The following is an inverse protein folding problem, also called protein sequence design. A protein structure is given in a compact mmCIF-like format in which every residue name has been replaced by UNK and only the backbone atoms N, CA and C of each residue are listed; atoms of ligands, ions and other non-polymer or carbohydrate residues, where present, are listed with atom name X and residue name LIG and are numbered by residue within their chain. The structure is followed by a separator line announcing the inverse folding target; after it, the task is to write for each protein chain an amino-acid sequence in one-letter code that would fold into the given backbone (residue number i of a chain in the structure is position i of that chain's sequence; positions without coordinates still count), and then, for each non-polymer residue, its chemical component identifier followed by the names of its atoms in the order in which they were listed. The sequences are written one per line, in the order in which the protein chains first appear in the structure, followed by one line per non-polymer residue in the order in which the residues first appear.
data_IF_615338108618
#
_entry.id   IF_615338108618
#
_cell.length_a   1.000
_cell.length_b   1.000
_cell.length_c   1.000
_cell.angle_alpha   90.00
_cell.angle_beta   90.00
_cell.angle_gamma   90.00
#
_symmetry.space_group_name_H-M   'P 1'
#
loop_
_entity.id
_entity.type
_entity.pdbx_description
1 polymer ?
#
# COMPACT_ATOMS: atom_id res chain seq x y z
N UNK A 1 -11.09 33.52 -0.77
CA UNK A 1 -10.59 32.02 -0.69
C UNK A 1 -12.15 31.41 -0.79
N UNK A 2 -12.12 30.19 -1.99
CA UNK A 2 -12.98 29.43 -2.33
C UNK A 2 -12.68 28.38 -1.35
N UNK A 3 -12.94 27.78 -0.26
CA UNK A 3 -13.16 26.83 0.25
C UNK A 3 -13.10 25.64 -0.33
N UNK A 4 -12.17 24.06 -1.07
CA UNK A 4 -12.81 23.41 -1.86
C UNK A 4 -13.25 22.36 -0.77
N UNK A 5 -14.81 22.66 -0.92
CA UNK A 5 -15.67 21.25 -0.24
C UNK A 5 -14.41 20.26 -0.72
N UNK A 6 -14.03 19.53 -0.06
CA UNK A 6 -13.79 17.86 0.29
C UNK A 6 -14.74 16.93 -0.43
N UNK A 7 -15.29 16.78 -1.15
CA UNK A 7 -16.45 15.70 -1.50
C UNK A 7 -15.58 14.53 -1.17
N UNK A 8 -16.35 14.22 0.43
CA UNK A 8 -16.15 13.00 1.46
C UNK A 8 -16.58 11.78 0.34
N UNK A 9 -15.77 11.22 -0.18
CA UNK A 9 -15.98 9.47 -0.86
C UNK A 9 -16.69 9.30 0.16
N UNK A 10 -18.23 9.40 0.00
CA UNK A 10 -18.69 8.58 0.88
C UNK A 10 -19.04 7.11 0.23
N UNK A 11 -18.48 6.30 0.98
CA UNK A 11 -18.39 4.81 0.59
C UNK A 11 -20.16 4.54 0.51
N UNK A 12 -20.68 4.08 -0.38
CA UNK A 12 -21.96 3.66 -0.54
C UNK A 12 -22.33 2.09 -0.10
N UNK A 13 -21.60 1.22 -0.80
CA UNK A 13 -21.49 -0.09 -0.89
C UNK A 13 -20.68 -0.91 0.00
N UNK A 14 -21.16 -1.36 1.00
CA UNK A 14 -19.89 -2.41 2.11
C UNK A 14 -20.40 -4.24 1.79
N UNK A 15 -19.35 -4.79 1.40
CA UNK A 15 -19.25 -6.09 1.00
C UNK A 15 -18.39 -6.60 2.53
N UNK A 16 -19.18 -7.71 3.30
CA UNK A 16 -18.42 -8.10 4.95
C UNK A 16 -18.79 -9.64 4.72
N UNK A 17 -17.62 -9.66 5.79
CA UNK A 17 -17.48 -11.22 6.35
C UNK A 17 -19.03 -11.50 7.50
N UNK A 18 -19.21 -12.43 7.55
CA UNK A 18 -20.13 -12.74 8.96
C UNK A 18 -19.88 -11.66 10.18
N UNK A 19 -18.95 -11.87 10.64
CA UNK A 19 -18.50 -11.20 11.30
C UNK A 19 -18.97 -9.53 11.14
N UNK A 20 -18.32 -8.87 10.25
CA UNK A 20 -18.78 -7.86 9.65
C UNK A 20 -20.40 -7.31 9.72
N UNK A 21 -20.72 -8.17 9.42
CA UNK A 21 -22.78 -7.88 9.09
C UNK A 21 -23.15 -7.82 10.32
N UNK A 22 -22.57 -8.63 11.22
CA UNK A 22 -23.18 -8.71 12.82
C UNK A 22 -23.31 -7.33 13.27
N UNK A 23 -22.02 -6.30 13.01
CA UNK A 23 -21.77 -5.02 13.51
C UNK A 23 -22.76 -3.96 12.50
N UNK A 24 -22.39 -4.47 11.40
CA UNK A 24 -23.48 -2.68 10.25
C UNK A 24 -24.51 -4.02 9.46
N UNK A 25 -25.39 -3.19 9.84
CA UNK A 25 -27.03 -3.90 8.72
C UNK A 25 -26.69 -3.21 7.30
N UNK A 26 -25.73 -1.82 7.11
CA UNK A 26 -25.32 -2.17 5.84
C UNK A 26 -24.67 -2.72 5.16
N UNK A 27 -24.29 -3.92 5.64
CA UNK A 27 -23.19 -5.04 4.84
C UNK A 27 -23.49 -5.61 3.89
N UNK A 28 -23.63 -6.13 2.70
CA UNK A 28 -24.35 -7.49 2.61
C UNK A 28 -23.17 -8.06 2.39
N UNK A 29 -23.36 -9.54 2.50
CA UNK A 29 -22.32 -10.54 2.45
C UNK A 29 -21.09 -10.34 0.66
N UNK A 30 -19.91 -10.46 1.52
CA UNK A 30 -18.57 -10.44 0.68
C UNK A 30 -18.49 -11.84 -0.01
N UNK A 31 -18.45 -11.95 -0.95
CA UNK A 31 -17.74 -13.52 -1.61
C UNK A 31 -16.15 -13.81 -1.35
N UNK A 32 -15.74 -14.52 -1.58
CA UNK A 32 -14.31 -14.94 -2.01
C UNK A 32 -13.26 -13.53 -3.02
N UNK A 33 -14.24 -13.47 -3.85
CA UNK A 33 -13.67 -12.68 -5.18
C UNK A 33 -13.04 -11.47 -4.82
N UNK A 34 -14.35 -10.91 -3.89
CA UNK A 34 -14.18 -9.29 -3.14
C UNK A 34 -12.92 -9.06 -2.20
N UNK A 35 -12.00 -10.42 -1.71
CA UNK A 35 -10.90 -9.67 -1.26
C UNK A 35 -10.13 -9.46 -1.85
N UNK A 36 -9.82 -9.97 -3.26
CA UNK A 36 -8.76 -9.09 -4.21
C UNK A 36 -9.39 -8.60 -5.69
N UNK A 37 -10.62 -8.06 -5.00
CA UNK A 37 -11.57 -7.12 -6.01
C UNK A 37 -11.23 -5.17 -6.46
N UNK A 38 -10.38 -5.03 -7.15
CA UNK A 38 -10.33 -4.20 -7.36
C UNK A 38 -12.00 -2.81 -7.84
N UNK A 39 -12.07 -2.20 -7.01
CA UNK A 39 -13.18 -1.73 -7.00
C UNK A 39 -12.99 -0.09 -7.73
N UNK A 40 -13.46 -0.06 -8.93
CA UNK A 40 -13.22 1.41 -9.78
C UNK A 40 -14.77 2.43 -9.05
N UNK A 41 -14.84 2.23 -7.88
CA UNK A 41 -16.33 2.56 -7.56
C UNK A 41 -16.32 2.39 -5.59
N UNK A 42 -17.63 3.80 -5.28
CA UNK A 42 -17.33 3.89 -3.58
C UNK A 42 -18.02 2.26 -3.04
N UNK A 43 -17.23 1.33 -3.43
CA UNK A 43 -17.75 -0.05 -2.68
C UNK A 43 -15.84 -0.24 -1.99
N UNK A 44 -16.36 -0.78 -0.33
CA UNK A 44 -15.15 -1.53 0.54
C UNK A 44 -15.77 -2.72 0.77
N UNK A 45 -14.64 -3.52 0.53
CA UNK A 45 -15.00 -4.86 1.19
C UNK A 45 -14.10 -4.98 2.77
N UNK A 46 -14.47 -5.61 3.80
CA UNK A 46 -14.43 -5.32 4.86
C UNK A 46 -14.48 -6.85 5.61
N UNK A 47 -12.99 -7.42 6.23
CA UNK A 47 -12.99 -8.63 6.82
C UNK A 47 -12.69 -8.09 8.33
N UNK A 48 -13.41 -8.83 9.29
CA UNK A 48 -12.79 -8.69 10.80
C UNK A 48 -12.54 -10.17 11.25
N UNK A 49 -11.26 -9.82 11.24
CA UNK A 49 -10.00 -10.89 11.83
C UNK A 49 -9.39 -10.85 13.60
N UNK A 50 -9.33 -12.12 13.62
CA UNK A 50 -8.94 -11.84 15.42
C UNK A 50 -7.51 -11.96 15.80
N UNK A 51 -6.54 -11.63 14.64
CA UNK A 51 -5.17 -11.26 14.97
C UNK A 51 -4.70 -10.26 13.86
N UNK A 52 -3.38 -9.95 14.40
CA UNK A 52 -2.98 -9.25 13.23
C UNK A 52 -1.63 -10.05 11.98
N UNK A 53 -1.72 -11.40 12.85
CA UNK A 53 -1.32 -12.37 11.82
C UNK A 53 -2.03 -12.57 11.22
N UNK A 54 -3.61 -13.15 11.64
CA UNK A 54 -4.45 -13.03 10.29
C UNK A 54 -4.35 -11.88 9.30
N UNK A 55 -4.78 -10.65 9.82
CA UNK A 55 -4.87 -9.49 9.29
C UNK A 55 -3.56 -9.67 8.23
N UNK A 56 -2.24 -9.77 8.69
CA UNK A 56 -0.76 -9.90 7.89
C UNK A 56 -1.09 -11.09 6.47
N UNK A 57 -1.65 -12.45 7.18
CA UNK A 57 -1.74 -13.23 6.16
C UNK A 57 -3.25 -13.11 5.02
N UNK A 58 -3.92 -12.08 5.49
CA UNK A 58 -5.29 -12.07 4.11
C UNK A 58 -4.53 -10.62 3.61
N UNK A 59 -3.68 -9.93 3.94
CA UNK A 59 -2.73 -8.68 2.75
C UNK A 59 -2.06 -9.77 2.20
N UNK A 60 -0.94 -10.75 2.63
CA UNK A 60 -0.35 -11.55 1.26
C UNK A 60 -1.00 -11.88 0.72
N UNK A 61 -2.32 -12.95 0.88
CA UNK A 61 -3.60 -13.66 -0.10
C UNK A 61 -3.39 -12.76 -0.62
N UNK A 62 -4.59 -11.52 -0.59
CA UNK A 62 -5.36 -10.79 -1.16
C UNK A 62 -4.99 -9.70 -2.10
N UNK A 63 -3.56 -9.03 -1.11
CA UNK A 63 -3.27 -7.89 -1.43
C UNK A 63 -2.70 -7.55 -2.84
N UNK A 64 -2.45 -6.60 -3.59
CA UNK A 64 -2.22 -5.88 -4.93
C UNK A 64 -0.55 -5.48 -4.42
N UNK A 65 0.29 -5.90 -3.57
CA UNK A 65 1.38 -5.30 -2.90
C UNK A 65 1.79 -3.60 -3.05
N UNK A 66 1.13 -3.20 -3.52
CA UNK A 66 1.57 -1.83 -3.57
C UNK A 66 1.10 -1.15 -2.09
N UNK A 67 0.09 -0.98 -1.34
CA UNK A 67 0.13 -0.11 -0.23
C UNK A 67 -0.98 -0.70 0.80
N UNK A 68 0.56 -0.43 1.97
CA UNK A 68 -0.92 -1.12 3.13
C UNK A 68 -0.46 -0.24 4.24
N UNK A 69 -1.54 -0.03 5.40
CA UNK A 69 -1.38 0.72 6.20
C UNK A 69 -2.66 0.10 7.65
N UNK A 70 -1.28 0.19 9.06
CA UNK A 70 -2.47 -0.01 9.96
C UNK A 70 -2.67 1.78 10.64
N UNK A 71 -3.68 1.46 11.84
CA UNK A 71 -3.73 2.35 12.86
C UNK A 71 -3.89 1.50 13.85
N UNK A 72 -2.45 1.81 14.72
CA UNK A 72 -2.61 1.58 16.12
C UNK A 72 -1.63 2.55 16.93
N UNK A 73 -2.06 2.24 18.32
CA UNK A 73 -0.97 3.25 19.13
C UNK A 73 -0.23 1.60 19.86
N UNK A 74 0.10 0.03 19.31
CA UNK A 74 0.02 -0.91 20.10
C UNK A 74 1.77 -0.73 19.13
N UNK A 75 2.72 -0.15 19.91
CA UNK A 75 4.34 -0.43 19.36
C UNK A 75 4.40 -1.70 18.74
N UNK A 76 4.16 -2.58 19.45
CA UNK A 76 4.72 -4.14 18.87
C UNK A 76 3.86 -4.24 17.49
N UNK A 77 2.40 -4.11 17.54
CA UNK A 77 1.88 -4.36 16.53
C UNK A 77 2.12 -3.45 15.34
N UNK A 78 2.66 -2.59 15.43
CA UNK A 78 2.84 -1.09 14.42
C UNK A 78 4.34 -2.23 13.82
N UNK A 79 5.43 -2.89 14.74
CA UNK A 79 7.00 -3.14 14.14
C UNK A 79 6.54 -4.13 13.32
N UNK A 80 5.72 -5.11 13.27
CA UNK A 80 5.12 -6.57 13.57
C UNK A 80 4.72 -6.17 11.99
N UNK A 81 3.31 -5.34 12.04
CA UNK A 81 3.32 -4.85 10.53
C UNK A 81 4.09 -4.26 9.68
N UNK A 82 4.78 -3.53 9.96
CA UNK A 82 6.27 -3.02 9.37
C UNK A 82 6.94 -4.09 8.53
N UNK A 83 7.23 -4.96 9.49
CA UNK A 83 8.30 -5.56 9.28
C UNK A 83 7.84 -7.07 8.30
N UNK A 84 6.66 -7.53 8.57
CA UNK A 84 6.13 -8.42 8.10
C UNK A 84 5.38 -8.29 6.58
N UNK A 85 4.30 -7.32 6.49
CA UNK A 85 3.78 -6.90 5.41
C UNK A 85 4.76 -6.55 3.89
N UNK A 86 4.60 -7.28 3.28
CA UNK A 86 5.52 -7.42 2.02
C UNK A 86 5.19 -6.09 0.92
N UNK A 87 4.58 -5.34 0.95
CA UNK A 87 4.11 -4.06 0.09
C UNK A 87 4.98 -2.73 -0.35
N UNK A 88 4.90 -2.53 -1.32
CA UNK A 88 5.88 -1.68 -2.19
C UNK A 88 5.73 0.14 -0.88
N UNK A 89 4.74 0.16 -0.36
CA UNK A 89 4.45 1.11 0.67
C UNK A 89 3.73 0.71 1.76
N UNK A 90 4.37 0.69 3.17
CA UNK A 90 3.96 0.04 4.18
C UNK A 90 3.70 1.39 5.41
N UNK A 91 2.88 1.59 5.57
CA UNK A 91 2.40 3.09 6.65
C UNK A 91 2.14 3.08 7.81
N UNK A 92 2.43 3.22 9.29
CA UNK A 92 1.48 3.09 10.38
C UNK A 92 1.35 4.92 10.75
N UNK A 93 -0.37 5.09 11.01
CA UNK A 93 -0.96 6.09 11.30
C UNK A 93 -1.20 7.28 10.40
N UNK A 94 -0.57 6.78 9.06
CA UNK A 94 -0.70 7.56 7.77
C UNK A 94 -1.70 6.88 6.50
N UNK A 95 -2.04 8.55 6.20
CA UNK A 95 -3.00 7.98 4.78
C UNK A 95 -2.23 7.11 3.63
N UNK A 96 -2.88 6.28 3.40
CA UNK A 96 -2.35 5.44 2.04
C UNK A 96 -2.30 6.46 1.14
N UNK A 97 -2.66 7.63 0.81
CA UNK A 97 -2.76 8.70 0.06
C UNK A 97 -1.39 9.13 -0.40
N UNK A 98 -0.49 9.18 1.00
CA UNK A 98 0.98 9.42 0.62
C UNK A 98 1.67 8.82 0.09
N UNK A 99 1.51 7.26 -0.41
CA UNK A 99 2.49 6.63 -1.82
C UNK A 99 1.95 7.38 -2.96
N UNK A 100 2.94 8.50 -2.82
CA UNK A 100 3.18 9.23 -4.46
C UNK A 100 4.03 9.83 -4.38
N UNK A 101 5.24 9.60 -5.80
CA UNK A 101 6.10 9.76 -6.13
C UNK A 101 6.93 11.42 -5.77
N UNK A 102 6.06 12.49 -5.65
CA UNK A 102 6.10 13.46 -5.49
C UNK A 102 5.96 13.88 -3.56
N UNK A 103 5.18 12.96 -2.98
CA UNK A 103 5.29 12.91 -1.16
C UNK A 103 6.37 12.36 -1.12
N UNK A 104 7.34 11.54 -1.93
CA UNK A 104 8.17 10.50 -1.12
C UNK A 104 9.56 10.75 -2.01
N UNK A 105 9.19 12.29 -2.90
CA UNK A 105 10.37 13.35 -3.30
C UNK A 105 11.08 12.91 -4.44
N UNK A 106 10.36 12.18 -4.79
CA UNK A 106 11.28 11.59 -6.40
C UNK A 106 10.57 12.02 -7.30
N UNK A 107 10.40 13.56 -7.30
CA UNK A 107 10.27 14.62 -8.52
C UNK A 107 9.47 14.05 -9.64
N UNK A 108 8.82 13.05 -9.95
CA UNK A 108 7.62 12.90 -10.84
C UNK A 108 7.18 11.25 -10.44
N UNK A 109 6.02 11.05 -10.88
CA UNK A 109 5.42 9.33 -10.79
C UNK A 109 5.22 8.88 -12.43
N UNK A 110 5.81 7.98 -12.94
CA UNK A 110 5.84 7.71 -14.53
C UNK A 110 5.18 6.63 -14.14
N UNK A 111 4.97 6.27 -13.65
CA UNK A 111 4.54 4.84 -12.96
C UNK A 111 4.46 3.83 -11.77
N UNK A 112 4.08 2.90 -11.15
CA UNK A 112 3.95 2.23 -9.80
C UNK A 112 4.49 0.88 -10.19
N UNK A 113 5.68 0.52 -9.45
CA UNK A 113 5.74 -0.76 -9.70
C UNK A 113 5.92 -1.84 -8.49
N UNK A 114 5.10 -2.96 -8.15
CA UNK A 114 5.09 -3.87 -7.09
C UNK A 114 5.86 -4.63 -6.60
N UNK A 115 7.04 -5.10 -8.31
CA UNK A 115 7.40 -5.89 -8.21
C UNK A 115 8.91 -5.76 -7.69
N UNK A 116 9.29 -7.05 -7.85
CA UNK A 116 10.71 -6.53 -6.35
C UNK A 116 12.55 -6.51 -7.41
N UNK A 117 12.05 -7.12 -8.77
CA UNK A 117 13.15 -6.71 -10.02
C UNK A 117 14.11 -5.64 -9.97
N UNK A 118 13.93 -4.58 -10.07
CA UNK A 118 14.39 -3.42 -10.20
C UNK A 118 13.61 -2.24 -9.15
N UNK A 119 12.94 -1.40 -9.44
CA UNK A 119 12.70 -0.08 -9.05
C UNK A 119 11.18 -0.60 -8.30
N UNK A 120 10.57 -0.49 -7.21
CA UNK A 120 9.81 -0.94 -6.48
C UNK A 120 8.91 0.50 -5.93
N UNK A 121 8.03 0.46 -6.01
CA UNK A 121 6.65 1.39 -5.51
C UNK A 121 6.73 2.87 -6.97
N UNK A 122 6.38 4.10 -6.16
CA UNK A 122 6.64 4.84 -7.22
C UNK A 122 7.70 4.90 -7.90
N UNK A 123 7.44 5.38 -9.50
CA UNK A 123 8.84 5.31 -10.44
C UNK A 123 8.84 6.81 -10.90
N UNK A 124 9.89 7.34 -9.96
CA UNK A 124 10.75 8.72 -10.55
C UNK A 124 11.92 8.70 -11.64
N UNK A 125 12.27 9.62 -11.75
CA UNK A 125 13.27 10.17 -12.88
C UNK A 125 14.53 9.02 -12.39
N UNK A 126 14.77 8.84 -11.82
CA UNK A 126 16.19 7.80 -10.90
C UNK A 126 15.66 6.77 -11.40
N UNK A 127 14.48 5.85 -11.31
CA UNK A 127 14.15 4.50 -11.44
C UNK A 127 13.90 4.43 -13.01
N UNK A 128 14.05 5.47 -13.88
CA UNK A 128 13.76 5.40 -15.01
C UNK A 128 15.53 5.18 -16.06
N UNK A 129 16.30 5.69 -15.22
CA UNK A 129 17.84 5.24 -15.37
C UNK A 129 18.38 3.97 -14.46
N UNK A 130 19.93 4.17 -15.90
CA UNK A 130 20.93 3.36 -14.87
C UNK A 130 22.43 3.90 -14.99
N UNK A 131 22.85 3.78 -14.15
CA UNK A 131 24.09 3.92 -13.97
C UNK A 131 25.57 3.40 -14.01
N UNK A 132 26.86 4.02 -14.26
CA UNK A 132 27.69 3.35 -14.92
C UNK A 132 28.90 3.70 -14.28
N UNK A 133 29.85 3.45 -14.03
CA UNK A 133 31.27 3.21 -13.20
C UNK A 133 31.95 3.87 -14.16
N UNK A 134 32.80 5.10 -13.83
CA UNK A 134 33.61 5.57 -14.88
C UNK A 134 34.91 5.79 -13.63
N UNK A 135 35.91 5.18 -14.06
CA UNK A 135 37.40 4.79 -12.92
C UNK A 135 38.56 5.59 -14.50
N UNK A 136 39.20 6.52 -14.26
CA UNK A 136 40.26 7.39 -14.47
C UNK A 136 40.96 6.35 -13.31
N UNK A 137 42.15 6.02 -14.36
CA UNK A 137 43.78 5.59 -13.46
C UNK A 137 45.07 6.63 -14.16
N UNK A 138 46.13 6.25 -13.62
CA UNK A 138 47.47 6.36 -14.48
C UNK A 138 48.50 5.76 -14.26
N UNK A 139 47.83 4.42 -14.34
CA UNK A 139 48.33 2.86 -14.17
C UNK A 139 48.86 2.10 -13.44
N UNK A 140 47.59 2.26 -12.16
CA UNK A 140 47.27 1.65 -10.87
C UNK A 140 47.34 0.25 -11.32
N UNK A 141 47.74 -0.54 -10.84
CA UNK A 141 47.42 -1.84 -10.86
C UNK A 141 47.09 -2.48 -9.60
N UNK A 142 46.00 -3.49 -9.60
CA UNK A 142 45.32 -4.28 -8.13
C UNK A 142 46.33 -5.15 -7.67
N UNK A 143 46.96 -5.25 -6.76
CA UNK A 143 47.87 -5.99 -6.03
C UNK A 143 47.30 -7.72 -5.73
#
# INVERSE_FOLDING_TARGET
RVGRRRRGMCIRDRLGCEKSQKLSSMSTKASEEDWSEEYLGPILSMKIVDSIDEAIFHIEKYGSSHTEAIVTENDESSKKFLSEVDSSSVMVNASTGFADGFEYGLGAEIGISTGKFHVRGPVGLEGLTSQKYIVIGDGQIRP
#
